data_IF_609023082641
#
_entry.id   IF_609023082641
#
_cell.length_a   1.000
_cell.length_b   1.000
_cell.length_c   1.000
_cell.angle_alpha   90.00
_cell.angle_beta   90.00
_cell.angle_gamma   90.00
#
_symmetry.space_group_name_H-M   'P 1'
#
loop_
_entity.id
_entity.type
_entity.pdbx_description
1 polymer ?
#
# COMPACT_ATOMS: atom_id res chain seq x y z
N UNK A 1 11.93 -52.74 -46.63
CA UNK A 1 12.49 -52.51 -44.87
C UNK A 1 13.51 -51.47 -44.97
N UNK A 2 13.06 -50.37 -44.37
CA UNK A 2 14.25 -49.09 -43.48
C UNK A 2 13.66 -49.19 -42.71
N UNK A 3 14.95 -49.75 -41.84
CA UNK A 3 14.70 -49.32 -39.96
C UNK A 3 15.19 -47.99 -39.65
N UNK A 4 14.62 -46.81 -39.20
CA UNK A 4 14.88 -45.74 -38.98
C UNK A 4 15.15 -45.84 -37.25
N UNK A 5 16.52 -45.32 -36.72
CA UNK A 5 17.16 -45.63 -35.47
C UNK A 5 16.82 -43.95 -35.50
N UNK A 6 16.34 -43.91 -33.48
CA UNK A 6 16.44 -42.65 -33.14
C UNK A 6 17.68 -41.69 -32.92
N UNK A 7 18.05 -40.75 -33.68
CA UNK A 7 19.25 -40.25 -33.26
C UNK A 7 19.22 -39.13 -32.17
N UNK A 8 19.73 -39.28 -31.46
CA UNK A 8 20.54 -38.92 -29.79
C UNK A 8 20.54 -37.42 -30.03
N UNK A 9 20.01 -36.56 -29.28
CA UNK A 9 20.51 -34.98 -29.25
C UNK A 9 21.42 -34.92 -27.84
N UNK A 10 22.59 -35.00 -28.11
CA UNK A 10 23.55 -34.45 -27.14
C UNK A 10 23.35 -33.03 -26.81
N UNK A 11 22.92 -32.48 -25.40
CA UNK A 11 23.01 -31.26 -24.72
C UNK A 11 24.34 -29.98 -24.92
N UNK A 12 23.71 -29.10 -25.98
CA UNK A 12 25.06 -28.47 -26.35
C UNK A 12 25.66 -27.12 -24.41
N UNK A 13 27.03 -28.03 -24.02
CA UNK A 13 27.25 -27.28 -23.19
C UNK A 13 27.48 -25.54 -23.66
N UNK A 14 26.63 -24.55 -22.93
CA UNK A 14 26.91 -23.13 -23.14
C UNK A 14 28.11 -22.62 -22.24
N UNK A 15 29.01 -22.21 -22.93
CA UNK A 15 30.57 -21.69 -22.00
C UNK A 15 30.07 -20.52 -22.05
N UNK A 16 29.62 -20.27 -20.51
CA UNK A 16 29.46 -18.67 -20.03
C UNK A 16 30.93 -18.12 -20.35
N UNK A 17 31.49 -17.07 -20.75
CA UNK A 17 32.50 -16.08 -20.40
C UNK A 17 32.45 -15.57 -19.43
N UNK A 18 33.63 -15.63 -18.47
CA UNK A 18 33.26 -14.49 -17.62
C UNK A 18 33.18 -13.00 -17.71
N UNK A 19 32.50 -12.27 -17.31
CA UNK A 19 32.15 -10.89 -17.28
C UNK A 19 33.09 -10.14 -16.58
N UNK A 20 33.89 -9.83 -17.20
CA UNK A 20 35.31 -8.48 -16.57
C UNK A 20 34.77 -7.69 -16.19
N UNK A 21 34.39 -7.44 -14.54
CA UNK A 21 34.49 -6.17 -13.86
C UNK A 21 35.10 -5.32 -14.43
N UNK A 22 34.79 -4.33 -14.62
CA UNK A 22 35.15 -2.63 -14.84
C UNK A 22 34.82 -1.74 -13.38
N UNK A 23 36.40 -1.74 -13.08
CA UNK A 23 36.50 -0.72 -12.30
C UNK A 23 35.20 0.49 -11.92
N UNK A 24 34.84 0.25 -11.06
CA UNK A 24 34.05 1.63 -10.41
C UNK A 24 34.79 2.61 -10.31
N UNK A 25 34.29 3.34 -11.31
CA UNK A 25 34.89 4.99 -11.13
C UNK A 25 34.27 5.82 -9.76
N UNK A 26 34.66 6.14 -9.22
CA UNK A 26 34.20 6.99 -7.81
C UNK A 26 33.26 8.27 -8.40
N UNK A 27 32.27 8.01 -7.33
CA UNK A 27 30.97 8.97 -7.83
C UNK A 27 31.64 10.60 -7.28
N UNK A 28 30.98 11.15 -8.15
CA UNK A 28 31.50 12.89 -7.80
C UNK A 28 30.96 13.13 -6.40
N UNK A 29 31.31 14.24 -5.74
CA UNK A 29 30.27 14.59 -4.83
C UNK A 29 29.04 15.38 -5.52
N UNK A 30 28.26 14.46 -4.71
CA UNK A 30 26.75 15.28 -5.00
C UNK A 30 26.85 16.28 -4.08
N UNK A 31 26.43 17.59 -4.61
CA UNK A 31 26.20 18.97 -3.98
C UNK A 31 25.07 18.44 -3.06
N UNK A 32 25.55 18.85 -1.31
CA UNK A 32 24.76 18.74 -0.41
C UNK A 32 23.43 19.56 -0.61
N UNK A 33 22.67 18.69 -1.19
CA UNK A 33 20.91 19.38 -1.12
C UNK A 33 21.04 19.46 0.65
N UNK A 34 20.43 20.83 0.39
CA UNK A 34 20.21 21.84 2.26
C UNK A 34 19.30 20.09 2.99
N UNK A 35 19.73 19.89 4.16
CA UNK A 35 19.27 18.96 5.37
C UNK A 35 18.11 19.81 5.58
N UNK A 36 17.14 19.23 5.08
CA UNK A 36 15.55 19.54 5.63
C UNK A 36 15.95 18.99 7.12
N UNK A 37 16.20 19.43 8.29
CA UNK A 37 15.64 18.94 9.77
C UNK A 37 14.84 18.59 9.64
N UNK A 38 14.51 17.24 9.26
CA UNK A 38 13.24 16.46 9.67
C UNK A 38 13.49 16.28 11.36
N UNK A 39 12.51 16.86 11.92
CA UNK A 39 12.34 17.17 13.22
C UNK A 39 11.94 15.36 13.58
N UNK A 40 12.61 15.02 14.64
CA UNK A 40 12.47 13.56 15.11
C UNK A 40 11.40 13.48 16.16
N UNK A 41 10.00 13.82 15.72
CA UNK A 41 8.99 13.88 16.42
C UNK A 41 8.96 11.99 17.41
N UNK A 42 8.79 12.50 18.64
CA UNK A 42 8.70 11.64 19.58
C UNK A 42 7.40 11.23 19.57
N UNK A 43 6.80 9.97 19.99
CA UNK A 43 5.57 9.10 20.02
C UNK A 43 4.26 10.26 20.46
N UNK A 44 5.18 10.68 22.01
CA UNK A 44 3.99 11.55 23.43
C UNK A 44 4.04 13.08 22.30
N UNK A 45 4.50 13.12 21.04
CA UNK A 45 4.32 14.62 20.82
C UNK A 45 3.35 14.82 19.57
N UNK A 46 2.85 13.27 19.59
CA UNK A 46 1.73 13.31 17.81
C UNK A 46 0.35 13.09 18.83
N UNK A 47 -0.50 13.82 18.61
CA UNK A 47 -1.61 14.09 18.77
C UNK A 47 -2.39 12.96 18.45
N UNK A 48 -3.79 11.93 19.19
CA UNK A 48 -4.25 11.50 19.03
C UNK A 48 -5.72 11.22 19.01
N UNK A 49 -6.18 11.03 18.16
CA UNK A 49 -7.99 11.38 17.97
C UNK A 49 -8.14 12.72 17.94
N UNK A 50 -7.32 13.21 16.72
CA UNK A 50 -7.58 14.81 16.33
C UNK A 50 -8.95 13.98 15.39
N UNK A 51 -9.40 13.52 14.76
CA UNK A 51 -10.55 13.63 13.89
C UNK A 51 -11.08 12.04 15.02
N UNK A 52 -12.66 12.47 14.64
CA UNK A 52 -13.63 11.46 15.24
C UNK A 52 -14.69 10.57 14.28
N UNK A 53 -15.37 10.00 14.69
CA UNK A 53 -16.31 9.73 13.74
C UNK A 53 -17.00 10.35 13.25
N UNK A 54 -17.78 11.45 14.67
CA UNK A 54 -19.00 12.29 14.20
C UNK A 54 -18.20 13.70 13.18
N UNK A 55 -17.11 13.69 13.14
CA UNK A 55 -16.11 14.87 12.81
C UNK A 55 -15.23 14.53 12.22
N UNK A 56 -15.09 13.58 10.89
CA UNK A 56 -14.28 12.61 10.09
C UNK A 56 -13.28 13.83 9.38
N UNK A 57 -12.00 13.77 9.37
CA UNK A 57 -11.53 14.16 8.22
C UNK A 57 -11.65 13.01 6.68
N UNK A 58 -11.94 13.82 5.75
CA UNK A 58 -12.23 13.50 4.26
C UNK A 58 -10.82 13.49 2.96
N UNK A 59 -10.01 12.88 3.63
CA UNK A 59 -8.81 12.04 2.64
C UNK A 59 -9.43 11.64 1.18
N UNK A 60 -8.19 12.31 0.38
CA UNK A 60 -8.53 12.02 -1.25
C UNK A 60 -7.38 10.76 -1.69
N UNK A 61 -7.76 9.88 -2.00
CA UNK A 61 -7.09 8.70 -2.67
C UNK A 61 -6.86 9.11 -3.55
N UNK A 62 -4.59 8.85 -3.87
CA UNK A 62 -4.16 9.32 -4.41
C UNK A 62 -3.38 8.07 -4.74
N UNK A 63 -3.79 7.01 -4.41
CA UNK A 63 -2.51 5.67 -5.37
C UNK A 63 -3.85 4.28 -5.02
N UNK A 64 -4.27 3.44 -5.84
CA UNK A 64 -4.92 2.03 -4.99
C UNK A 64 -4.05 1.00 -5.83
N UNK A 65 -3.13 0.44 -5.75
CA UNK A 65 -2.87 -0.87 -6.81
C UNK A 65 -2.61 -2.23 -6.14
N UNK A 66 -2.29 -3.24 -6.71
CA UNK A 66 -2.89 -4.90 -6.33
C UNK A 66 -0.91 -4.80 -5.91
N UNK A 67 -0.79 -5.51 -4.64
CA UNK A 67 0.46 -6.33 -4.24
C UNK A 67 0.88 -7.37 -4.54
N UNK A 68 -0.61 -7.63 -5.39
CA UNK A 68 -0.18 -9.19 -5.50
C UNK A 68 0.14 -9.63 -7.32
N UNK A 69 1.11 -10.45 -7.38
CA UNK A 69 1.45 -10.95 -8.85
C UNK A 69 -0.09 -11.47 -9.71
N UNK A 70 -0.38 -11.41 -10.88
CA UNK A 70 -0.88 -12.13 -11.79
C UNK A 70 -1.54 -13.77 -11.11
N UNK A 71 -2.40 -13.98 -11.51
CA UNK A 71 -2.87 -15.52 -10.84
C UNK A 71 -3.14 -15.98 -9.54
N UNK A 72 -2.73 -15.03 -8.77
CA UNK A 72 -2.90 -15.14 -7.16
C UNK A 72 -4.12 -14.93 -6.66
N UNK A 73 -4.41 -15.41 -5.77
CA UNK A 73 -6.01 -16.00 -5.07
C UNK A 73 -5.99 -14.28 -3.85
N UNK A 74 -7.52 -14.24 -4.09
CA UNK A 74 -7.79 -12.74 -3.38
C UNK A 74 -7.21 -11.23 -4.01
N UNK A 75 -7.22 -10.12 -2.79
CA UNK A 75 -6.87 -8.86 -3.42
C UNK A 75 -6.53 -8.31 -1.65
N UNK A 76 -4.83 -7.84 -2.23
CA UNK A 76 -4.58 -7.11 -1.25
C UNK A 76 -3.45 -5.62 -2.10
N UNK A 77 -4.28 -5.06 -1.82
CA UNK A 77 -3.76 -3.56 -2.02
C UNK A 77 -3.03 -2.30 -1.14
N UNK A 78 -2.29 -1.87 -1.98
CA UNK A 78 -1.36 -0.67 -1.40
C UNK A 78 -2.15 0.62 -1.75
N UNK A 79 -2.56 1.15 -0.56
CA UNK A 79 -3.62 2.14 -1.01
C UNK A 79 -2.95 3.70 -0.45
N UNK A 80 -2.63 4.65 -1.08
CA UNK A 80 -2.06 6.05 -0.47
C UNK A 80 -3.19 7.28 -0.27
N UNK A 81 -3.77 7.70 0.39
CA UNK A 81 -4.26 8.74 0.69
C UNK A 81 -3.59 10.33 1.06
N UNK A 82 -3.85 11.04 0.19
CA UNK A 82 -3.60 12.75 0.46
C UNK A 82 -3.94 13.41 2.03
N UNK A 83 -3.18 13.93 2.73
CA UNK A 83 -3.46 14.37 3.80
C UNK A 83 -3.42 16.16 3.89
N UNK A 84 -2.93 16.71 2.77
CA UNK A 84 -2.42 17.66 2.53
C UNK A 84 -3.72 19.33 3.17
N UNK A 85 -5.01 18.68 2.75
CA UNK A 85 -6.05 19.73 3.47
C UNK A 85 -6.70 19.24 4.66
N UNK A 86 -5.80 17.95 5.30
CA UNK A 86 -6.19 17.94 6.86
C UNK A 86 -6.00 19.48 8.19
N UNK A 87 -6.77 20.32 8.53
CA UNK A 87 -7.04 20.88 9.55
C UNK A 87 -7.65 20.65 11.10
N UNK A 88 -7.17 20.19 11.83
CA UNK A 88 -5.43 20.38 12.04
C UNK A 88 -4.99 19.04 11.51
N UNK A 89 -3.82 19.41 10.89
CA UNK A 89 -2.72 18.73 9.99
C UNK A 89 -2.97 16.97 10.93
N UNK A 90 -2.91 15.98 10.28
CA UNK A 90 -3.51 15.05 10.52
C UNK A 90 -1.53 14.34 10.30
N UNK A 91 -1.00 14.69 11.54
CA UNK A 91 0.44 14.29 11.62
C UNK A 91 0.16 12.57 12.54
N UNK A 92 0.90 11.70 12.10
CA UNK A 92 1.27 10.20 12.66
C UNK A 92 2.52 10.09 12.82
N UNK A 93 3.01 8.88 13.86
CA UNK A 93 4.35 8.11 13.53
C UNK A 93 4.15 6.29 13.43
N UNK A 94 5.18 6.00 12.72
CA UNK A 94 5.03 4.09 12.67
C UNK A 94 4.00 3.36 13.63
N UNK A 95 3.41 2.37 13.43
CA UNK A 95 2.84 1.52 14.60
C UNK A 95 1.54 2.50 15.23
N UNK A 96 1.07 3.57 14.28
CA UNK A 96 -0.73 4.06 15.09
C UNK A 96 -1.28 3.38 14.33
N UNK A 97 -2.42 3.62 14.22
CA UNK A 97 -3.89 3.06 13.37
C UNK A 97 -4.51 4.18 12.89
N UNK A 98 -5.42 3.98 12.15
CA UNK A 98 -6.37 5.08 11.12
C UNK A 98 -7.85 4.30 11.36
N UNK A 99 -8.40 4.92 11.22
CA UNK A 99 -9.78 5.13 11.33
C UNK A 99 -10.62 4.91 10.00
N UNK A 100 -10.88 4.26 9.33
CA UNK A 100 -12.26 4.16 7.99
C UNK A 100 -13.34 4.19 8.10
N UNK A 101 -13.96 4.77 7.57
CA UNK A 101 -16.08 4.63 7.23
C UNK A 101 -16.08 4.33 6.27
N UNK A 102 -16.14 2.99 5.79
CA UNK A 102 -16.82 3.08 4.47
C UNK A 102 -18.28 3.62 3.77
N UNK A 103 -18.06 4.48 2.86
CA UNK A 103 -19.12 5.16 1.76
C UNK A 103 -20.64 3.42 2.19
N UNK A 104 -21.79 4.55 2.57
CA UNK A 104 -23.19 3.94 2.33
C UNK A 104 -23.37 3.52 3.55
N UNK A 105 -24.48 2.82 3.74
CA UNK A 105 -25.86 2.23 4.48
C UNK A 105 -25.60 0.85 4.86
N UNK A 106 -25.64 0.02 6.27
CA UNK A 106 -25.97 -0.84 6.34
C UNK A 106 -27.81 -1.83 6.27
N UNK A 107 -27.46 -2.87 6.20
CA UNK A 107 -28.91 -3.81 6.11
C UNK A 107 -30.18 -2.64 7.05
N UNK A 108 -29.95 -2.14 7.58
CA UNK A 108 -30.60 -1.30 8.54
C UNK A 108 -30.79 0.17 8.42
N UNK A 109 -30.50 0.84 7.19
CA UNK A 109 -30.17 2.10 6.78
C UNK A 109 -29.34 3.01 7.98
N UNK A 110 -28.19 2.40 8.20
CA UNK A 110 -26.99 3.13 9.59
C UNK A 110 -26.00 3.23 8.44
N UNK A 111 -25.43 3.74 8.69
CA UNK A 111 -24.33 4.42 8.28
C UNK A 111 -22.47 2.84 8.86
N UNK A 112 -22.35 2.96 7.95
CA UNK A 112 -21.32 1.79 8.16
C UNK A 112 -20.14 1.99 9.20
N UNK A 113 -20.10 0.69 10.52
CA UNK A 113 -19.12 1.00 11.22
C UNK A 113 -17.90 1.60 10.70
N UNK A 114 -17.09 2.21 11.51
CA UNK A 114 -15.27 2.61 11.32
C UNK A 114 -14.65 1.07 11.66
N UNK A 115 -13.43 1.19 10.83
CA UNK A 115 -12.69 0.47 10.97
C UNK A 115 -11.26 0.40 10.99
N UNK A 116 -10.48 0.09 11.92
CA UNK A 116 -8.94 0.36 12.12
C UNK A 116 -8.23 -0.42 11.19
N UNK A 117 -7.09 0.82 10.67
CA UNK A 117 -6.19 -0.21 9.57
C UNK A 117 -4.84 0.44 10.38
N UNK A 118 -3.94 -0.53 10.88
CA UNK A 118 -2.19 0.24 10.90
C UNK A 118 -1.64 0.90 9.56
N UNK A 119 -1.10 1.64 9.92
CA UNK A 119 -0.81 2.49 8.96
C UNK A 119 0.79 1.48 8.54
N UNK A 120 0.75 1.40 7.06
CA UNK A 120 1.63 0.93 6.25
C UNK A 120 3.26 1.52 5.85
N UNK A 121 3.02 3.16 5.89
CA UNK A 121 4.22 4.27 5.48
C UNK A 121 4.44 4.75 6.85
N UNK A 122 5.74 5.14 6.39
CA UNK A 122 6.36 6.78 7.64
C UNK A 122 5.36 7.27 7.78
N UNK A 123 5.75 8.31 8.71
CA UNK A 123 5.30 9.19 8.92
C UNK A 123 5.79 10.63 8.06
N UNK A 124 6.93 9.91 7.13
CA UNK A 124 7.14 10.91 5.84
C UNK A 124 6.02 10.84 4.55
N UNK A 125 5.31 9.61 4.54
CA UNK A 125 4.91 8.77 3.69
C UNK A 125 5.16 8.49 2.54
N UNK A 126 4.59 8.21 1.59
CA UNK A 126 5.13 7.71 0.34
C UNK A 126 6.33 8.27 -0.38
N UNK A 127 5.97 10.24 -0.28
CA UNK A 127 6.30 10.57 -1.36
C UNK A 127 8.14 11.42 -0.49
N UNK A 128 7.72 11.22 0.62
CA UNK A 128 8.71 11.50 1.86
C UNK A 128 8.80 13.14 1.96
N UNK A 129 7.11 13.62 1.97
CA UNK A 129 6.86 14.87 1.83
C UNK A 129 5.80 15.02 3.44
N UNK A 130 5.64 13.76 3.30
CA UNK A 130 4.83 13.86 5.02
C UNK A 130 3.35 14.30 4.92
N UNK A 131 3.32 14.37 4.31
CA UNK A 131 1.85 14.96 3.28
C UNK A 131 0.68 13.85 3.15
N UNK A 132 1.05 12.84 3.04
CA UNK A 132 0.16 11.06 2.71
C UNK A 132 0.96 10.39 4.01
N UNK A 133 -0.57 9.09 3.77
CA UNK A 133 -0.64 7.95 4.63
C UNK A 133 -1.34 6.87 3.76
N UNK A 134 -0.41 5.51 4.20
CA UNK A 134 -0.70 4.67 3.43
C UNK A 134 -1.42 3.40 3.93
N UNK A 135 -1.83 2.40 3.96
CA UNK A 135 -2.86 1.10 4.20
C UNK A 135 -2.09 0.04 3.25
N UNK A 136 -1.79 -1.16 3.84
CA UNK A 136 -1.75 -2.45 2.95
C UNK A 136 -3.25 -2.78 3.67
N UNK A 137 -4.18 -3.65 2.84
CA UNK A 137 -5.86 -3.99 3.11
C UNK A 137 -5.60 -5.11 2.10
N UNK A 138 -5.74 -6.22 3.02
CA UNK A 138 -6.14 -7.23 2.65
C UNK A 138 -8.34 -8.05 2.48
N UNK A 139 -8.53 -8.03 1.23
CA UNK A 139 -9.81 -8.33 1.67
C UNK A 139 -10.06 -9.19 1.77
N UNK A 140 -11.38 -9.28 2.94
CA UNK A 140 -11.70 -10.43 4.11
C UNK A 140 -12.81 -10.83 3.13
N UNK A 141 -12.37 -12.41 2.76
CA UNK A 141 -13.22 -13.11 1.97
C UNK A 141 -14.03 -14.71 3.09
N UNK A 142 -14.55 -14.80 3.25
CA UNK A 142 -15.19 -16.10 4.13
C UNK A 142 -16.52 -16.42 3.55
N UNK A 143 -16.46 -18.34 3.80
CA UNK A 143 -17.45 -19.01 3.43
C UNK A 143 -18.27 -19.28 4.35
N UNK A 144 -19.68 -18.59 4.36
CA UNK A 144 -20.94 -19.11 5.61
C UNK A 144 -22.45 -19.63 4.59
N UNK A 145 -22.84 -20.65 4.85
CA UNK A 145 -23.89 -21.22 4.65
C UNK A 145 -23.29 -21.64 3.02
N UNK A 146 -22.63 -21.80 2.56
CA UNK A 146 -22.56 -22.30 1.34
C UNK A 146 -22.07 -20.70 -0.04
N UNK A 147 -22.66 -19.59 1.17
CA UNK A 147 -22.02 -18.10 0.10
C UNK A 147 -20.93 -17.10 0.49
N UNK A 148 -20.22 -16.65 -0.36
CA UNK A 148 -18.98 -16.20 -0.48
C UNK A 148 -19.29 -14.61 -0.06
N UNK A 149 -18.74 -14.76 1.87
CA UNK A 149 -18.90 -13.18 2.39
C UNK A 149 -18.32 -12.17 2.03
N UNK A 150 -18.14 -11.06 1.68
CA UNK A 150 -17.31 -9.98 1.72
C UNK A 150 -16.88 -9.32 2.96
N UNK A 151 -15.90 -8.76 3.47
CA UNK A 151 -15.68 -8.07 4.43
C UNK A 151 -15.43 -6.10 3.82
N UNK A 152 -17.22 -5.66 4.42
CA UNK A 152 -17.35 -4.36 3.79
C UNK A 152 -16.12 -3.37 4.00
N UNK A 153 -15.54 -3.09 4.91
CA UNK A 153 -14.77 -1.81 4.61
C UNK A 153 -13.60 -2.53 3.69
N UNK A 154 -13.17 -3.27 4.34
CA UNK A 154 -11.71 -4.01 2.99
C UNK A 154 -12.09 -4.58 1.64
N UNK A 155 -13.28 -4.55 1.43
CA UNK A 155 -13.58 -4.87 -0.04
C UNK A 155 -14.17 -2.87 -0.78
N UNK A 156 -14.87 -2.40 0.29
CA UNK A 156 -14.79 -0.82 -0.03
C UNK A 156 -13.30 0.12 -0.29
N UNK A 157 -12.25 -0.55 0.87
CA UNK A 157 -11.18 0.00 0.03
C UNK A 157 -10.50 -0.59 -0.56
N UNK A 158 -10.44 -1.75 -1.24
CA UNK A 158 -10.29 -2.49 -2.57
C UNK A 158 -10.67 -2.14 -3.60
N UNK A 159 -11.48 -1.52 -3.93
CA UNK A 159 -12.82 -0.85 -4.88
C UNK A 159 -12.73 0.59 -5.43
N UNK A 160 -12.17 1.27 -4.16
CA UNK A 160 -11.90 2.79 -4.67
C UNK A 160 -11.03 3.22 -5.55
N UNK A 161 -11.00 4.39 -6.24
CA UNK A 161 -10.13 5.11 -7.29
C UNK A 161 -9.40 5.71 -6.84
N UNK A 162 -8.27 6.24 -7.21
CA UNK A 162 -7.72 7.61 -7.33
C UNK A 162 -8.22 8.62 -7.47
N UNK A 163 -8.75 9.45 -6.63
CA UNK A 163 -9.94 10.50 -7.04
C UNK A 163 -11.08 10.60 -5.78
N UNK A 164 -11.37 9.51 -5.70
CA UNK A 164 -12.21 9.20 -4.39
C UNK A 164 -11.74 9.63 -3.27
N UNK A 165 -12.94 10.42 -2.29
CA UNK A 165 -13.09 10.83 -0.94
C UNK A 165 -13.37 9.67 -0.30
N UNK A 166 -12.54 9.71 1.31
CA UNK A 166 -12.76 8.38 2.14
C UNK A 166 -12.35 8.89 3.64
N UNK A 167 -13.64 8.83 4.25
CA UNK A 167 -14.03 9.12 6.00
C UNK A 167 -13.10 8.36 6.64
#
# INVERSE_FOLDING_TARGET
RASNSPQEIEPKKSQIKPVEQQSASKPAPVAKAAANTLVKKKHADVPVNIYRPKTPYEGTVIENYSLLKEGAIGRVNHITFDLKDSDPFLNYVEGQSIGIMPAGEDANGKPHKLRLYSIASTRHGDNFEGNTVSLCVRQLQYEKDGETINGVCSTYLCDIKPGDKVK
#
